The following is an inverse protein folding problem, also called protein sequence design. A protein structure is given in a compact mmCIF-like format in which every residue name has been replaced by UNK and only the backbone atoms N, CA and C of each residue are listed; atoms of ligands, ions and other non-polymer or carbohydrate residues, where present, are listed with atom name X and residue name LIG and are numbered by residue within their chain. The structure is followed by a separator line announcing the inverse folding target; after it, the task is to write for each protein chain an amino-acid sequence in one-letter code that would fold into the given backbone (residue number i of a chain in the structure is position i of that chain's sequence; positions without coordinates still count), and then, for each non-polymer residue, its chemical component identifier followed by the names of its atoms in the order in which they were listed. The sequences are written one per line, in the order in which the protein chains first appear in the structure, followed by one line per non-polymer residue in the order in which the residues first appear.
data_IF_838506809974
#
_entry.id   IF_838506809974
#
_cell.length_a   1.000
_cell.length_b   1.000
_cell.length_c   1.000
_cell.angle_alpha   90.00
_cell.angle_beta   90.00
_cell.angle_gamma   90.00
#
_symmetry.space_group_name_H-M   'P 1'
#
loop_
_entity.id
_entity.type
_entity.pdbx_description
1 polymer ?
#
# COMPACT_ATOMS: atom_id res chain seq x y z
N UNK A 1 -0.12 -12.88 9.09
CA UNK A 1 0.32 -11.05 8.29
C UNK A 1 0.13 -11.00 7.34
N UNK A 2 -0.74 -9.90 6.71
CA UNK A 2 -1.19 -9.48 5.58
C UNK A 2 -0.49 -7.91 5.08
N UNK A 3 -0.13 -7.75 4.21
CA UNK A 3 0.38 -6.90 3.22
C UNK A 3 -0.46 -6.08 2.48
N UNK A 4 -0.79 -5.00 2.94
CA UNK A 4 -2.08 -4.14 2.18
C UNK A 4 -0.67 -2.79 1.64
N UNK A 5 -0.97 -1.73 1.75
CA UNK A 5 -0.22 -0.16 1.63
C UNK A 5 -0.98 0.90 2.26
N UNK A 6 -0.76 2.60 2.46
CA UNK A 6 -0.73 3.17 3.03
C UNK A 6 -2.46 3.20 2.05
N UNK A 7 -1.82 3.13 0.42
CA UNK A 7 -2.92 3.56 -0.98
C UNK A 7 -4.56 2.40 -0.09
N UNK A 8 -3.86 1.42 0.98
CA UNK A 8 -5.52 0.77 1.40
C UNK A 8 -6.08 1.69 2.40
N UNK A 9 -5.82 2.42 2.93
CA UNK A 9 -6.00 3.50 3.76
C UNK A 9 -6.53 4.59 3.24
N UNK A 10 -6.23 5.64 2.49
CA UNK A 10 -6.38 6.26 1.94
C UNK A 10 -6.79 6.60 0.54
N UNK A 11 -7.56 8.33 0.78
CA UNK A 11 -8.02 8.69 -0.94
C UNK A 11 -7.18 8.71 -1.84
N UNK A 12 -7.65 8.68 -3.28
CA UNK A 12 -7.08 8.93 -4.20
C UNK A 12 -7.66 8.69 -5.40
N UNK A 13 -6.83 8.32 -7.13
CA UNK A 13 -7.51 7.49 -8.05
C UNK A 13 -7.70 6.08 -8.30
N UNK A 14 -8.62 5.71 -8.73
CA UNK A 14 -9.06 4.37 -8.69
C UNK A 14 -8.43 3.33 -9.43
N UNK A 15 -7.50 3.19 -8.79
CA UNK A 15 -5.94 2.25 -9.51
C UNK A 15 -6.62 1.06 -9.16
N UNK A 16 -6.71 -0.02 -9.51
CA UNK A 16 -6.76 -1.66 -9.51
C UNK A 16 -6.06 -2.20 -8.32
N UNK A 17 -4.73 -1.23 -8.16
CA UNK A 17 -3.62 -1.61 -6.94
C UNK A 17 -4.64 -1.15 -5.60
N UNK A 18 -4.75 0.39 -5.56
CA UNK A 18 -5.38 0.79 -4.30
C UNK A 18 -6.58 0.07 -4.34
N UNK A 19 -7.66 -0.16 -4.55
CA UNK A 19 -9.34 -0.82 -4.37
C UNK A 19 -8.39 -2.46 -4.19
N UNK A 20 -7.46 -2.98 -4.64
CA UNK A 20 -6.99 -4.04 -4.35
C UNK A 20 -6.46 -4.19 -2.66
N UNK A 21 -5.86 -3.16 -2.12
CA UNK A 21 -5.28 -3.13 -1.00
C UNK A 21 -6.26 -2.26 0.03
N UNK A 22 -7.48 -1.93 -0.62
CA UNK A 22 -8.71 -1.41 0.77
C UNK A 22 -9.10 -2.70 0.89
N UNK A 23 -9.25 -3.31 -0.30
CA UNK A 23 -10.16 -5.05 -0.07
C UNK A 23 -9.33 -6.00 1.06
N UNK A 24 -7.99 -6.00 0.70
CA UNK A 24 -6.70 -6.48 1.57
C UNK A 24 -7.24 -5.99 3.34
N UNK A 25 -7.41 -4.64 3.27
CA UNK A 25 -7.31 -4.32 4.51
C UNK A 25 -8.56 -4.25 5.22
N UNK A 26 -9.50 -4.56 4.70
CA UNK A 26 -11.10 -4.77 5.31
C UNK A 26 -11.37 -6.45 5.64
N UNK A 27 -10.45 -7.14 4.74
CA UNK A 27 -10.67 -8.53 4.83
C UNK A 27 -9.74 -8.85 5.92
N UNK A 28 -8.27 -7.66 6.31
CA UNK A 28 -7.59 -8.42 7.45
C UNK A 28 -8.33 -7.89 8.44
N UNK A 29 -9.03 -7.11 8.70
CA UNK A 29 -10.31 -6.59 10.10
C UNK A 29 -11.49 -7.54 10.56
N UNK A 30 -11.78 -8.00 9.38
CA UNK A 30 -12.67 -9.27 9.20
C UNK A 30 -12.32 -10.47 9.48
N UNK A 31 -10.97 -10.80 9.26
CA UNK A 31 -10.50 -11.96 9.85
C UNK A 31 -9.51 -11.85 11.78
N UNK A 32 -9.54 -10.65 11.96
CA UNK A 32 -9.12 -10.32 13.06
C UNK A 32 -10.18 -10.81 13.63
N UNK A 33 -11.85 -10.13 13.89
CA UNK A 33 -12.78 -10.23 14.59
C UNK A 33 -13.08 -11.79 14.64
N UNK A 34 -13.18 -12.86 13.56
CA UNK A 34 -13.52 -14.03 12.95
C UNK A 34 -12.66 -14.82 13.95
N UNK A 35 -11.28 -14.64 13.91
CA UNK A 35 -10.33 -15.23 14.98
C UNK A 35 -10.62 -14.88 16.50
N UNK A 36 -10.85 -13.89 16.92
CA UNK A 36 -11.45 -13.48 18.51
C UNK A 36 -12.69 -14.04 18.52
N UNK A 37 -13.84 -14.26 17.31
CA UNK A 37 -14.82 -14.77 18.24
C UNK A 37 -14.70 -16.42 18.55
N UNK A 38 -13.79 -16.92 17.58
CA UNK A 38 -13.65 -18.18 17.72
C UNK A 38 -12.68 -18.75 18.76
N UNK A 39 -12.52 -17.44 19.80
CA UNK A 39 -11.13 -17.87 20.72
C UNK A 39 -10.33 -18.13 20.27
N UNK A 40 -9.73 -18.60 19.01
CA UNK A 40 -8.54 -18.69 18.42
C UNK A 40 -6.79 -17.93 18.94
N UNK A 41 -6.25 -19.00 19.78
CA UNK A 41 -5.09 -17.92 20.03
C UNK A 41 -4.00 -17.81 18.22
N UNK A 42 -4.66 -16.98 17.61
CA UNK A 42 -3.66 -16.75 16.51
C UNK A 42 -3.75 -15.49 16.26
N UNK A 43 -3.05 -14.24 16.41
CA UNK A 43 -2.75 -13.26 15.69
C UNK A 43 -2.98 -12.43 14.48
N UNK A 44 -3.50 -11.39 14.50
CA UNK A 44 -3.59 -10.94 12.96
C UNK A 44 -2.78 -9.48 12.60
N UNK A 45 -2.15 -9.17 11.91
CA UNK A 45 -1.25 -7.65 12.05
C UNK A 45 -1.50 -7.64 10.51
N UNK A 46 -2.07 -6.50 9.69
CA UNK A 46 -2.22 -5.53 8.44
C UNK A 46 -1.25 -4.70 8.77
N UNK A 47 -0.15 -5.10 8.18
CA UNK A 47 1.27 -4.10 7.05
C UNK A 47 0.68 -2.85 6.03
N UNK A 48 0.94 -1.58 6.70
CA UNK A 48 0.75 -0.42 5.77
C UNK A 48 1.52 0.09 5.23
N UNK A 49 2.74 -0.38 4.42
CA UNK A 49 3.66 0.05 3.83
C UNK A 49 3.39 1.65 2.83
N UNK A 50 4.41 2.28 3.14
CA UNK A 50 4.75 3.63 2.75
C UNK A 50 5.51 3.18 1.14
N UNK A 51 6.61 3.96 0.92
CA UNK A 51 7.77 4.02 0.08
C UNK A 51 8.63 3.15 0.51
N UNK A 52 8.42 1.50 -0.36
CA UNK A 52 9.92 1.05 0.37
C UNK A 52 10.64 0.47 -0.55
N UNK A 53 12.48 0.81 -0.64
CA UNK A 53 12.76 0.61 -1.71
C UNK A 53 13.04 -0.97 -2.11
N UNK A 54 12.50 -1.71 -3.05
CA UNK A 54 11.96 -2.87 -3.38
C UNK A 54 11.93 -2.95 -5.48
N UNK A 55 11.39 -3.65 -5.83
CA UNK A 55 11.15 -3.93 -7.30
C UNK A 55 9.91 -3.60 -7.34
N UNK A 56 9.05 -3.13 -6.80
CA UNK A 56 7.42 -3.06 -6.96
C UNK A 56 6.80 -2.26 -8.43
N UNK A 57 8.09 -1.12 -8.55
CA UNK A 57 7.31 -0.35 -9.80
C UNK A 57 7.46 -1.54 -10.91
N UNK A 58 8.57 -1.95 -11.17
CA UNK A 58 8.62 -2.94 -12.02
C UNK A 58 7.69 -4.29 -12.13
N UNK A 59 7.10 -4.03 -11.56
CA UNK A 59 6.18 -5.60 -11.11
C UNK A 59 5.53 -6.46 -11.90
N UNK A 60 5.34 -6.09 -13.54
CA UNK A 60 4.96 -6.16 -15.05
C UNK A 60 5.87 -7.74 -14.77
N UNK A 61 6.85 -7.71 -14.46
CA UNK A 61 7.79 -8.86 -15.03
C UNK A 61 7.23 -10.26 -14.24
N UNK A 62 6.82 -10.16 -12.94
CA UNK A 62 6.26 -11.07 -12.60
C UNK A 62 4.71 -11.61 -12.84
N UNK A 63 3.75 -10.98 -13.92
CA UNK A 63 2.80 -11.35 -14.30
C UNK A 63 2.47 -12.44 -14.94
N UNK A 64 1.45 -13.40 -14.49
CA UNK A 64 2.05 -14.43 -15.40
C UNK A 64 1.32 -14.95 -17.21
N UNK A 65 1.63 -15.43 -17.49
CA UNK A 65 1.66 -15.65 -19.01
C UNK A 65 0.31 -15.45 -19.60
N UNK A 66 -0.33 -16.82 -19.19
CA UNK A 66 -2.21 -16.73 -19.13
C UNK A 66 -2.78 -15.59 -18.90
N UNK A 67 -2.10 -14.53 -18.30
CA UNK A 67 -2.92 -13.17 -18.16
C UNK A 67 -1.96 -12.30 -18.78
N UNK A 68 -2.09 -12.49 -20.18
CA UNK A 68 -1.05 -11.31 -20.84
C UNK A 68 -2.03 -9.87 -21.44
N UNK A 69 -1.29 -9.06 -20.93
CA UNK A 69 -1.38 -7.53 -21.20
C UNK A 69 -2.45 -7.33 -22.23
N UNK A 70 -3.69 -6.28 -22.29
CA UNK A 70 -3.48 -6.13 -24.01
C UNK A 70 -2.32 -5.82 -24.41
N UNK A 71 -2.05 -6.05 -26.11
CA UNK A 71 -0.47 -5.94 -27.05
C UNK A 71 0.29 -4.81 -27.15
N UNK A 72 -0.50 -3.41 -26.27
CA UNK A 72 -0.40 -2.64 -26.79
C UNK A 72 1.42 -2.12 -25.78
N UNK A 73 2.77 -2.24 -26.66
CA UNK A 73 3.65 -1.58 -26.25
C UNK A 73 3.79 0.25 -25.51
N UNK A 74 4.01 -0.03 -24.42
CA UNK A 74 4.33 1.24 -23.39
C UNK A 74 4.71 2.42 -23.89
N UNK A 75 3.99 3.38 -24.20
CA UNK A 75 4.57 4.45 -25.03
C UNK A 75 6.11 5.52 -24.30
N UNK A 76 7.31 5.56 -24.89
CA UNK A 76 8.28 6.09 -24.31
C UNK A 76 7.84 7.11 -23.23
N UNK A 77 6.72 7.96 -23.21
CA UNK A 77 6.70 8.89 -21.80
C UNK A 77 6.12 7.77 -20.23
N UNK A 78 5.57 6.67 -20.66
CA UNK A 78 4.83 5.87 -19.78
C UNK A 78 6.37 4.61 -18.98
N UNK A 79 6.98 4.43 -19.92
CA UNK A 79 8.49 3.77 -19.46
C UNK A 79 9.60 5.10 -18.96
N UNK A 80 10.19 6.44 -19.13
CA UNK A 80 10.35 7.10 -18.61
C UNK A 80 9.72 7.44 -17.35
N UNK A 81 8.54 7.80 -17.12
CA UNK A 81 7.84 7.66 -15.69
C UNK A 81 7.73 6.10 -15.02
N UNK A 82 7.95 5.25 -15.08
CA UNK A 82 8.01 3.72 -14.62
C UNK A 82 9.86 4.06 -14.32
N UNK A 83 10.46 4.49 -14.59
CA UNK A 83 12.19 4.17 -14.79
C UNK A 83 12.10 5.86 -13.95
N UNK A 84 11.46 6.60 -13.68
CA UNK A 84 11.83 7.97 -12.29
C UNK A 84 10.90 7.05 -11.31
N UNK A 85 10.38 6.70 -11.22
CA UNK A 85 9.66 6.18 -10.24
C UNK A 85 10.15 5.01 -9.41
N UNK A 86 10.53 4.10 -10.15
CA UNK A 86 11.64 2.50 -9.94
C UNK A 86 13.18 3.37 -9.42
N UNK A 87 13.77 4.05 -9.59
CA UNK A 87 14.28 5.03 -8.86
C UNK A 87 14.17 5.64 -8.05
N UNK A 88 13.63 6.21 -7.70
CA UNK A 88 12.97 7.20 -6.82
C UNK A 88 12.44 5.77 -5.96
N UNK A 89 12.25 5.43 -5.46
CA UNK A 89 11.40 4.08 -4.86
C UNK A 89 12.98 3.70 -3.97
N UNK A 90 13.80 3.37 -5.17
CA UNK A 90 14.92 2.09 -4.80
C UNK A 90 15.76 3.25 -3.63
N UNK A 91 16.34 4.78 -4.47
CA UNK A 91 16.65 5.86 -3.83
C UNK A 91 16.52 6.14 -2.44
N UNK A 92 15.01 6.41 -2.51
CA UNK A 92 14.23 7.55 -1.16
C UNK A 92 13.80 6.64 -0.43
N UNK A 93 13.34 5.00 -1.06
CA UNK A 93 12.27 4.62 -0.03
C UNK A 93 13.04 3.71 1.11
N UNK A 94 12.32 3.59 1.94
CA UNK A 94 12.89 2.32 3.03
C UNK A 94 13.20 0.91 3.11
N UNK A 95 14.72 0.71 3.53
CA UNK A 95 14.73 -0.43 3.44
C UNK A 95 14.03 -1.54 3.59
N UNK A 96 14.34 -2.68 3.08
CA UNK A 96 13.25 -3.71 3.35
C UNK A 96 13.58 -4.74 4.49
N UNK A 97 14.94 -4.16 4.77
CA UNK A 97 15.15 -5.23 6.27
C UNK A 97 14.51 -4.59 7.44
N UNK A 98 14.25 -2.91 7.45
CA UNK A 98 13.89 -2.24 8.47
C UNK A 98 12.40 -2.58 8.31
N UNK A 99 11.89 -2.57 7.66
CA UNK A 99 10.57 -3.17 7.64
C UNK A 99 9.59 -4.52 7.68
N UNK A 100 11.04 -5.55 7.55
CA UNK A 100 11.40 -7.03 8.52
C UNK A 100 11.30 -6.91 9.67
N UNK A 101 12.13 -5.84 10.18
CA UNK A 101 12.49 -6.09 11.78
C UNK A 101 10.90 -5.01 12.49
N UNK A 102 10.19 -4.06 11.76
CA UNK A 102 9.32 -3.59 12.35
C UNK A 102 7.96 -4.60 12.57
N UNK A 103 7.80 -5.27 11.26
CA UNK A 103 6.95 -6.89 11.27
C UNK A 103 7.03 -7.72 12.72
N UNK A 104 8.26 -8.26 12.98
CA UNK A 104 8.61 -9.08 13.39
C UNK A 104 8.61 -8.44 14.87
N UNK A 105 8.77 -7.39 15.64
CA UNK A 105 8.23 -6.45 16.87
C UNK A 105 6.46 -6.08 16.82
N UNK A 106 5.75 -6.07 15.63
CA UNK A 106 4.54 -5.97 15.69
C UNK A 106 3.54 -7.31 15.91
N UNK A 107 4.31 -8.58 15.04
CA UNK A 107 3.56 -9.89 15.35
C UNK A 107 4.27 -10.18 16.54
N UNK A 108 5.44 -9.72 17.06
CA UNK A 108 5.83 -10.30 18.85
C UNK A 108 4.28 -9.41 19.97
N UNK A 109 4.32 -8.21 19.32
CA UNK A 109 3.61 -7.67 20.80
C UNK A 109 1.92 -7.64 19.64
N UNK A 110 1.89 -8.38 19.13
CA UNK A 110 -0.02 -8.50 18.71
C UNK A 110 -0.64 -7.48 18.42
N UNK A 111 0.16 -7.18 17.53
CA UNK A 111 -0.44 -5.51 17.08
C UNK A 111 -1.03 -5.49 15.51
N UNK A 112 -2.39 -5.00 15.21
CA UNK A 112 -2.87 -5.33 14.30
C UNK A 112 -2.61 -4.35 13.32
N UNK A 113 -2.54 -2.94 13.51
CA UNK A 113 -2.21 -1.70 12.47
C UNK A 113 -0.29 -1.44 12.19
N UNK A 114 -0.13 -2.21 11.87
CA UNK A 114 1.35 -1.58 11.37
C UNK A 114 1.89 -0.84 10.11
N UNK A 115 2.03 0.70 10.67
CA UNK A 115 2.63 1.60 9.70
C UNK A 115 3.64 2.08 9.69
N UNK A 116 4.20 1.76 8.30
CA UNK A 116 5.96 1.96 8.65
C UNK A 116 6.30 3.10 8.15
N UNK A 117 5.40 4.11 7.88
CA UNK A 117 5.78 5.99 7.76
C UNK A 117 4.34 6.77 8.61
N UNK A 118 4.96 6.91 9.87
CA UNK A 118 3.96 8.26 10.59
C UNK A 118 3.47 9.41 9.90
N UNK A 119 4.70 9.93 8.90
CA UNK A 119 4.19 11.37 8.21
C UNK A 119 2.43 10.46 7.18
N UNK A 120 2.55 9.64 6.67
CA UNK A 120 1.35 8.87 6.25
C UNK A 120 0.17 8.93 6.84
N UNK A 121 0.13 9.22 8.25
CA UNK A 121 -1.39 9.47 9.22
C UNK A 121 -2.18 10.38 8.44
N UNK A 122 -1.27 11.72 7.93
CA UNK A 122 -2.09 12.58 7.50
C UNK A 122 -3.24 12.69 6.39
N UNK A 123 -2.77 11.81 5.23
CA UNK A 123 -3.82 11.36 3.96
C UNK A 123 -4.74 10.37 5.02
N UNK A 124 -4.75 9.55 5.91
CA UNK A 124 -5.59 8.43 6.44
C UNK A 124 -6.41 9.58 7.21
N UNK A 125 -6.35 10.71 7.53
CA UNK A 125 -6.61 11.38 8.41
C UNK A 125 -8.00 12.04 7.64
N UNK A 126 -6.89 12.95 7.02
CA UNK A 126 -7.90 13.67 5.90
C UNK A 126 -8.99 13.00 5.44
N UNK A 127 -8.62 11.50 4.89
CA UNK A 127 -9.71 10.71 4.18
C UNK A 127 -10.96 10.71 5.47
N UNK A 128 -10.80 10.01 6.68
CA UNK A 128 -11.37 10.43 7.82
C UNK A 128 -12.74 11.39 7.96
N UNK A 129 -11.79 12.71 7.76
CA UNK A 129 -12.38 14.18 7.80
C UNK A 129 -13.21 13.89 6.72
N UNK A 130 -12.88 13.84 5.23
CA UNK A 130 -14.02 13.63 4.40
C UNK A 130 -14.94 12.71 4.54
N UNK A 131 -15.25 11.79 4.95
CA UNK A 131 -15.79 11.06 5.11
C UNK A 131 -16.95 10.95 6.48
N UNK A 132 -16.15 11.83 7.71
CA UNK A 132 -17.39 12.09 8.33
C UNK A 132 -17.93 13.25 8.16
N UNK A 133 -17.76 14.01 7.73
CA UNK A 133 -18.33 15.37 7.36
C UNK A 133 -19.27 15.29 5.95
N UNK A 134 -18.82 14.18 5.34
CA UNK A 134 -19.70 13.94 3.87
C UNK A 134 -19.32 14.77 3.07
N UNK A 135 -17.86 14.80 3.24
CA UNK A 135 -17.53 16.31 2.26
C UNK A 135 -16.92 15.32 0.80
N UNK A 136 -16.99 15.87 -0.91
CA UNK A 136 -16.10 15.42 -1.41
C UNK A 136 -14.60 15.11 -1.32
N UNK A 137 -14.05 13.78 -2.07
CA UNK A 137 -12.91 13.34 -1.56
C UNK A 137 -12.01 13.96 -2.10
N UNK A 138 -10.65 14.61 -1.43
CA UNK A 138 -9.64 15.12 -1.23
C UNK A 138 -8.49 14.39 -2.29
N UNK A 139 -8.12 14.86 -2.84
CA UNK A 139 -7.00 13.91 -4.18
C UNK A 139 -5.88 13.12 -3.63
N UNK A 140 -5.91 12.22 -4.13
CA UNK A 140 -4.78 11.22 -3.17
C UNK A 140 -3.10 12.42 -2.96
N UNK A 141 -2.50 12.08 -1.94
CA UNK A 141 -1.30 12.35 -2.62
C UNK A 141 -0.27 11.68 -3.58
N UNK A 142 0.50 13.13 -4.13
CA UNK A 142 0.84 12.15 -5.02
C UNK A 142 2.59 12.03 -4.44
N UNK A 143 3.12 11.40 -4.57
CA UNK A 143 4.63 10.84 -4.38
C UNK A 143 5.42 12.04 -4.33
N UNK A 144 5.58 13.30 -4.56
CA UNK A 144 6.79 14.29 -4.51
C UNK A 144 7.46 14.52 -5.87
N UNK A 145 7.34 13.51 -5.96
CA UNK A 145 8.26 13.18 -7.90
C UNK A 145 7.57 13.87 -8.52
N UNK A 146 8.51 15.21 -9.34
CA UNK A 146 8.47 16.17 -10.28
C UNK A 146 8.42 15.39 -11.39
N UNK A 147 7.35 15.85 -12.57
CA UNK A 147 7.09 15.07 -14.08
C UNK A 147 6.32 14.04 -13.42
N UNK A 148 6.06 13.48 -12.54
CA UNK A 148 5.25 12.27 -12.20
C UNK A 148 3.86 12.32 -11.39
N UNK A 149 2.33 12.99 -12.56
CA UNK A 149 1.27 13.42 -11.78
C UNK A 149 0.64 12.73 -13.02
#
# INVERSE_FOLDING_TARGET
MNTSSILGLTSGDGSVYSISKHAVARLSEGLYHDLQNQSADVGVTLLCPGMIATNIITSARNRPDDIAPDNAEPSAMQQEIVKRLDSHFKEAGMPPREVGDMVAEAILNNQFYLLTHADNMAGVEKRFEDLTHLRNPAPGQGWGIPGVG
#
